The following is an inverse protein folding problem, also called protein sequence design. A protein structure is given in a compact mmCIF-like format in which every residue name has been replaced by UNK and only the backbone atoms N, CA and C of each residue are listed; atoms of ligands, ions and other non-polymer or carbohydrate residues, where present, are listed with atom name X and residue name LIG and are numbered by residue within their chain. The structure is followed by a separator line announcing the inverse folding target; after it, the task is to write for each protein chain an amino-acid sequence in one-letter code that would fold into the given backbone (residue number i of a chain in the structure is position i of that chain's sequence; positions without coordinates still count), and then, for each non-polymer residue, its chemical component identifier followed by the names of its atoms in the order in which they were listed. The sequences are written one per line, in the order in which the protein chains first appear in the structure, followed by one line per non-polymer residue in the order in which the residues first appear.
data_IF_490471577621
#
_entry.id   IF_490471577621
#
_cell.length_a   1.000
_cell.length_b   1.000
_cell.length_c   1.000
_cell.angle_alpha   90.00
_cell.angle_beta   90.00
_cell.angle_gamma   90.00
#
_symmetry.space_group_name_H-M   'P 1'
#
loop_
_entity.id
_entity.type
_entity.pdbx_description
1 polymer ?
#
# COMPACT_ATOMS: atom_id res chain seq x y z
N UNK A 1 8.67 23.45 26.27
CA UNK A 1 9.20 22.01 25.63
C UNK A 1 8.96 21.61 24.47
N UNK A 2 8.76 22.30 23.13
CA UNK A 2 8.02 22.08 22.32
C UNK A 2 8.86 20.63 21.48
N UNK A 3 8.13 19.92 21.67
CA UNK A 3 8.59 18.44 20.72
C UNK A 3 8.74 18.86 18.95
N UNK A 4 9.57 19.03 18.56
CA UNK A 4 9.64 19.06 17.17
C UNK A 4 9.24 18.05 16.69
N UNK A 5 7.98 17.42 15.78
CA UNK A 5 8.01 16.41 15.08
C UNK A 5 8.68 16.12 14.02
N UNK A 6 9.71 15.33 14.23
CA UNK A 6 10.77 15.32 13.14
C UNK A 6 10.18 14.35 11.99
N UNK A 7 9.24 14.76 10.69
CA UNK A 7 9.58 13.76 9.80
C UNK A 7 10.08 13.04 9.12
N UNK A 8 10.76 12.56 9.58
CA UNK A 8 11.43 11.58 9.04
C UNK A 8 11.23 10.70 7.47
N UNK A 9 11.67 12.20 6.39
CA UNK A 9 11.18 11.69 5.02
C UNK A 9 11.72 10.98 4.39
N UNK A 10 11.40 9.34 4.65
CA UNK A 10 12.20 8.86 3.48
C UNK A 10 12.39 9.22 2.59
N UNK A 11 13.60 9.11 1.34
CA UNK A 11 13.69 9.95 0.49
C UNK A 11 12.51 9.18 -0.62
N UNK A 12 12.55 8.23 -0.52
CA UNK A 12 11.39 7.80 -1.31
C UNK A 12 10.40 7.10 -1.24
N UNK A 13 9.64 8.27 -0.21
CA UNK A 13 8.31 7.71 -0.10
C UNK A 13 7.41 8.76 -0.73
N UNK A 14 6.20 7.86 -1.18
CA UNK A 14 5.51 8.78 -2.61
C UNK A 14 4.19 8.44 -1.59
N UNK A 15 3.26 9.48 -2.04
CA UNK A 15 1.58 9.78 -1.36
C UNK A 15 0.58 9.72 -2.10
N UNK A 16 -0.26 8.83 -2.22
CA UNK A 16 -1.36 8.69 -3.84
C UNK A 16 -2.06 9.41 -3.36
N UNK A 17 -3.08 10.00 -4.43
CA UNK A 17 -4.12 11.10 -4.25
C UNK A 17 -5.28 10.42 -4.20
N UNK A 18 -5.36 9.24 -4.44
CA UNK A 18 -6.60 8.05 -4.61
C UNK A 18 -6.25 6.98 -4.37
N UNK A 19 -7.35 5.94 -4.28
CA UNK A 19 -7.47 4.46 -3.63
C UNK A 19 -6.89 3.74 -4.91
N UNK A 20 -7.51 4.47 -6.74
CA UNK A 20 -7.13 3.18 -7.80
C UNK A 20 -5.86 3.17 -7.90
N UNK A 21 -4.80 4.94 -7.80
CA UNK A 21 -3.52 4.80 -8.13
C UNK A 21 -3.16 4.54 -7.08
N UNK A 22 -3.52 4.18 -5.85
CA UNK A 22 -2.88 3.01 -4.98
C UNK A 22 -2.54 1.64 -5.44
N UNK A 23 -4.01 1.23 -5.55
CA UNK A 23 -3.90 -0.08 -5.88
C UNK A 23 -2.66 -0.05 -7.18
N UNK A 24 -2.61 0.16 -8.38
CA UNK A 24 -2.01 0.15 -9.61
C UNK A 24 -0.76 0.22 -9.68
N UNK A 25 0.03 1.43 -8.14
CA UNK A 25 1.31 1.49 -7.71
C UNK A 25 1.70 0.28 -6.75
N UNK A 26 0.77 -0.53 -6.18
CA UNK A 26 0.85 -1.55 -5.41
C UNK A 26 1.24 -2.63 -5.91
N UNK A 27 0.03 -3.19 -6.93
CA UNK A 27 0.32 -4.19 -8.05
C UNK A 27 1.77 -4.20 -8.79
N UNK A 28 2.04 -2.85 -9.39
CA UNK A 28 3.33 -2.57 -10.56
C UNK A 28 4.32 -2.78 -8.81
N UNK A 29 4.81 -2.43 -8.02
CA UNK A 29 5.42 -3.09 -6.77
C UNK A 29 5.62 -4.47 -6.66
N UNK A 30 4.87 -5.17 -6.73
CA UNK A 30 4.72 -6.36 -6.32
C UNK A 30 4.76 -6.89 -7.58
N UNK A 31 4.50 -6.33 -8.81
CA UNK A 31 4.96 -7.16 -10.27
C UNK A 31 6.69 -7.39 -10.06
N UNK A 32 7.67 -6.02 -9.80
CA UNK A 32 8.19 -5.88 -9.67
C UNK A 32 9.41 -6.43 -8.40
N UNK A 33 8.81 -6.77 -7.20
CA UNK A 33 9.84 -7.23 -6.06
C UNK A 33 8.52 -7.68 -5.17
N UNK A 34 8.40 -9.52 -6.15
CA UNK A 34 7.26 -10.25 -5.45
C UNK A 34 8.02 -10.56 -3.77
N UNK A 35 8.91 -11.07 -3.62
CA UNK A 35 9.84 -10.97 -2.04
C UNK A 35 9.79 -9.77 -1.01
N UNK A 36 10.14 -9.08 -1.76
CA UNK A 36 10.79 -7.79 -0.77
C UNK A 36 9.59 -7.12 -0.47
N UNK A 37 8.35 -6.86 -1.09
CA UNK A 37 6.86 -5.67 -1.47
C UNK A 37 6.23 -6.44 0.04
N UNK A 38 5.94 -5.55 0.93
CA UNK A 38 4.92 -5.53 2.38
C UNK A 38 3.97 -4.71 1.92
N UNK A 39 2.46 -5.11 1.98
CA UNK A 39 1.63 -4.44 2.02
C UNK A 39 0.73 -4.12 3.82
N UNK A 40 0.74 -3.19 4.43
CA UNK A 40 0.34 -2.93 5.34
C UNK A 40 -0.89 -1.88 5.43
N UNK A 41 -2.07 -2.66 6.18
CA UNK A 41 -3.49 -1.69 6.59
C UNK A 41 -3.46 -1.40 8.05
N UNK A 42 -3.50 -0.49 8.58
CA UNK A 42 -4.14 -0.02 9.95
C UNK A 42 -5.69 1.09 9.62
N UNK A 43 -6.47 0.82 10.46
CA UNK A 43 -7.50 1.13 10.54
C UNK A 43 -7.60 2.19 11.92
N UNK A 44 -7.94 2.94 12.02
CA UNK A 44 -8.12 3.53 13.64
C UNK A 44 -10.14 4.26 13.64
N UNK A 45 -10.40 3.13 14.40
CA UNK A 45 -12.21 3.40 14.47
C UNK A 45 -12.26 4.76 15.25
N UNK A 46 -11.60 5.02 16.29
CA UNK A 46 -11.81 6.49 17.43
C UNK A 46 -11.82 7.71 16.29
N UNK A 47 -10.76 7.96 15.37
CA UNK A 47 -10.36 8.96 14.26
C UNK A 47 -11.07 8.40 12.92
N UNK A 48 -11.55 7.50 12.76
CA UNK A 48 -12.61 7.44 11.33
C UNK A 48 -12.07 7.50 9.80
N UNK A 49 -10.56 6.12 10.19
CA UNK A 49 -9.76 7.19 9.32
C UNK A 49 -9.15 5.89 8.62
N UNK A 50 -8.38 5.15 8.23
CA UNK A 50 -7.56 4.41 7.29
C UNK A 50 -6.43 4.86 6.86
N UNK A 51 -4.87 4.03 7.00
CA UNK A 51 -3.78 4.22 6.57
C UNK A 51 -3.53 2.85 5.71
N UNK A 52 -3.13 3.34 4.39
CA UNK A 52 -2.34 2.09 3.62
C UNK A 52 -1.19 2.47 3.47
N UNK A 53 -0.21 1.39 3.41
CA UNK A 53 1.30 1.94 2.88
C UNK A 53 1.81 0.19 2.32
N UNK A 54 2.23 0.56 0.99
CA UNK A 54 3.41 -0.75 0.20
C UNK A 54 4.74 -0.08 0.45
N UNK A 55 5.23 -1.31 0.46
CA UNK A 55 7.48 -0.52 0.78
C UNK A 55 7.43 -2.25 0.22
N UNK A 56 8.82 -2.09 -0.45
CA UNK A 56 9.90 -2.86 -0.80
C UNK A 56 11.64 -2.77 -0.03
N UNK A 57 11.19 -1.92 1.22
CA UNK A 57 12.03 -0.97 1.84
C UNK A 57 12.52 -0.21 1.69
N UNK A 58 12.75 0.30 0.20
CA UNK A 58 13.71 1.30 -0.77
C UNK A 58 12.44 1.95 -1.18
N UNK A 59 11.56 1.94 -1.84
CA UNK A 59 10.40 2.60 -2.09
C UNK A 59 9.13 2.82 -0.73
N UNK A 60 8.51 3.74 -0.49
CA UNK A 60 7.00 3.94 0.29
C UNK A 60 6.16 4.50 -0.39
N UNK A 61 5.13 3.67 -0.70
CA UNK A 61 3.61 3.88 -0.87
C UNK A 61 2.91 4.52 -0.07
N UNK A 62 2.08 5.41 -0.12
CA UNK A 62 1.09 5.68 1.36
C UNK A 62 -0.38 6.52 0.89
N UNK A 63 -1.72 5.65 1.23
CA UNK A 63 -2.93 6.39 1.09
C UNK A 63 -3.70 6.74 2.70
N UNK A 64 -3.71 7.31 2.78
CA UNK A 64 -4.70 7.99 3.60
C UNK A 64 -6.45 7.82 2.92
N UNK A 65 -6.79 7.99 4.04
CA UNK A 65 -8.83 8.20 3.81
C UNK A 65 -9.45 7.73 4.62
N UNK A 66 -10.31 8.60 4.71
CA UNK A 66 -11.79 8.76 5.86
C UNK A 66 -13.04 8.52 5.36
N UNK A 67 -12.96 8.42 3.30
CA UNK A 67 -14.22 7.99 2.70
C UNK A 67 -14.64 6.30 3.28
N UNK A 68 -15.61 5.93 3.70
CA UNK A 68 -16.52 4.86 3.36
C UNK A 68 -15.96 3.94 2.13
N UNK A 69 -16.34 4.81 0.92
CA UNK A 69 -16.56 4.41 -0.33
C UNK A 69 -15.02 3.33 -0.76
N UNK A 70 -14.10 4.47 -0.06
CA UNK A 70 -12.55 3.36 -0.05
C UNK A 70 -12.46 2.18 0.32
N UNK A 71 -13.39 1.77 1.42
CA UNK A 71 -13.60 0.88 2.17
C UNK A 71 -13.68 -0.48 1.24
N UNK A 72 -14.39 -0.46 -0.30
CA UNK A 72 -15.26 -1.04 -0.68
C UNK A 72 -14.11 -1.73 -1.72
N UNK A 73 -13.01 -0.89 -1.86
CA UNK A 73 -11.72 -1.64 -3.34
C UNK A 73 -10.80 -2.23 -1.87
N UNK A 74 -11.17 -2.45 -0.87
CA UNK A 74 -9.72 -2.90 0.36
C UNK A 74 -9.89 -4.72 -0.12
N UNK A 75 -11.19 -5.22 -0.38
CA UNK A 75 -11.15 -6.73 -1.06
C UNK A 75 -11.06 -6.83 -2.32
N UNK A 76 -10.77 -6.29 -3.16
CA UNK A 76 -9.82 -6.10 -4.16
C UNK A 76 -8.61 -6.33 -4.07
N UNK A 77 -7.94 -5.22 -3.25
CA UNK A 77 -6.54 -4.83 -2.78
C UNK A 77 -6.02 -6.22 -2.29
N UNK A 78 -6.31 -6.57 -1.13
CA UNK A 78 -6.52 -8.32 -0.51
C UNK A 78 -6.05 -8.81 -1.68
N UNK A 79 -7.21 -9.41 -2.02
CA UNK A 79 -6.97 -10.25 -3.06
C UNK A 79 -5.57 -10.50 -3.74
N UNK A 80 -5.63 -9.17 -4.63
CA UNK A 80 -4.34 -9.25 -4.92
C UNK A 80 -3.19 -8.88 -4.89
N UNK A 81 -2.98 -8.98 -3.71
CA UNK A 81 -1.76 -9.27 -2.40
C UNK A 81 -1.86 -10.80 -2.39
N UNK A 82 -2.83 -11.07 -1.98
CA UNK A 82 -2.88 -12.70 -1.65
C UNK A 82 -2.20 -13.30 -3.10
N UNK A 83 -3.16 -13.03 -3.81
CA UNK A 83 -2.79 -14.14 -5.14
C UNK A 83 -1.47 -13.82 -5.48
N UNK A 84 -0.85 -12.49 -5.51
CA UNK A 84 0.50 -12.39 -6.16
C UNK A 84 1.57 -12.71 -4.54
N UNK A 85 1.48 -12.61 -3.74
CA UNK A 85 2.54 -13.82 -2.78
C UNK A 85 2.25 -15.21 -2.82
N UNK A 86 0.86 -15.88 -3.20
CA UNK A 86 0.47 -17.18 -3.18
C UNK A 86 0.97 -17.62 -4.15
N UNK A 87 0.69 -17.23 -5.48
CA UNK A 87 0.59 -17.76 -6.87
C UNK A 87 2.07 -18.59 -7.28
N UNK A 88 2.07 -19.30 -7.75
CA UNK A 88 3.65 -20.07 -8.08
C UNK A 88 3.77 -18.67 -9.03
N UNK A 89 5.76 -17.98 -8.89
CA UNK A 89 5.91 -17.22 -9.57
C UNK A 89 6.09 -17.63 -10.80
N UNK A 90 5.40 -18.36 -11.62
CA UNK A 90 5.64 -18.71 -13.44
C UNK A 90 4.37 -18.12 -14.25
N UNK A 91 3.19 -17.79 -13.39
CA UNK A 91 2.12 -17.27 -14.26
C UNK A 91 2.15 -15.22 -14.33
N UNK A 92 3.18 -14.80 -13.68
CA UNK A 92 3.01 -13.37 -14.05
C UNK A 92 4.15 -12.73 -14.59
N UNK A 93 4.67 -14.06 -15.70
CA UNK A 93 5.57 -13.58 -16.39
C UNK A 93 5.20 -14.34 -17.98
N UNK A 94 3.54 -14.33 -18.00
CA UNK A 94 3.32 -15.48 -19.13
C UNK A 94 2.45 -14.33 -20.04
N UNK A 95 2.12 -13.23 -19.67
CA UNK A 95 1.42 -12.82 -19.97
C UNK A 95 1.67 -10.83 -20.25
#
# INVERSE_FOLDING_TARGET
MSASTTSSKHPNSYTCQSMAEFIEKTESLFKQFPNDTRYVMKFSNKKGRMNLKTTNDTFVLKYKTDQASDLQHLERLNNLVMTATTSKNEELKKK
#
